data_IF_804574414084
#
_entry.id   IF_804574414084
#
_cell.length_a   1.000
_cell.length_b   1.000
_cell.length_c   1.000
_cell.angle_alpha   90.00
_cell.angle_beta   90.00
_cell.angle_gamma   90.00
#
_symmetry.space_group_name_H-M   'P 1'
#
loop_
_entity.id
_entity.type
_entity.pdbx_description
1 polymer ?
#
# COMPACT_ATOMS: atom_id res chain seq x y z
N UNK A 1 15.15 -6.45 5.70
CA UNK A 1 13.59 -6.76 5.27
C UNK A 1 12.57 -6.21 5.20
N UNK A 2 12.22 -6.08 4.07
CA UNK A 2 10.73 -4.74 3.97
C UNK A 2 9.73 -5.56 4.14
N UNK A 3 8.25 -5.07 4.31
CA UNK A 3 7.23 -5.81 4.68
C UNK A 3 6.44 -4.40 4.16
N UNK A 4 5.43 -5.09 3.31
CA UNK A 4 4.27 -4.35 2.55
C UNK A 4 2.60 -4.58 2.97
N UNK A 5 2.10 -3.52 3.16
CA UNK A 5 0.97 -3.21 3.85
C UNK A 5 -0.04 -2.49 3.39
N UNK A 6 -1.10 -3.24 2.84
CA UNK A 6 -2.06 -2.43 1.86
C UNK A 6 -3.20 -2.11 2.81
N UNK A 7 -3.57 -0.92 2.48
CA UNK A 7 -4.56 -0.08 3.42
C UNK A 7 -5.63 -0.65 2.03
N UNK A 8 -7.07 -0.88 2.98
CA UNK A 8 -7.84 -1.00 1.60
C UNK A 8 -9.15 -1.54 2.31
N UNK A 9 -10.27 -1.08 1.74
CA UNK A 9 -12.04 -0.99 1.83
C UNK A 9 -12.72 -2.00 0.85
N UNK A 10 -13.84 -2.52 1.74
CA UNK A 10 -14.65 -3.58 1.10
C UNK A 10 -15.30 -2.91 0.25
N UNK A 11 -15.63 -3.34 -1.14
CA UNK A 11 -16.00 -3.02 -2.44
C UNK A 11 -14.93 -1.97 -3.25
N UNK A 12 -13.85 -1.75 -3.01
CA UNK A 12 -12.74 -1.38 -3.64
C UNK A 12 -12.44 -1.64 -4.88
N UNK A 13 -12.72 -1.40 -5.68
CA UNK A 13 -12.24 -2.49 -6.89
C UNK A 13 -10.68 -2.25 -7.37
N UNK A 14 -10.08 -1.03 -7.37
CA UNK A 14 -9.05 -1.24 -7.17
C UNK A 14 -7.91 -1.47 -6.39
N UNK A 15 -8.48 -1.84 -4.99
CA UNK A 15 -7.47 -2.30 -3.68
C UNK A 15 -7.91 -4.09 -3.74
N UNK A 16 -8.49 -4.67 -4.84
CA UNK A 16 -9.01 -6.52 -5.31
C UNK A 16 -7.46 -6.16 -6.05
N UNK A 17 -7.62 -4.85 -7.39
CA UNK A 17 -6.71 -5.65 -8.38
C UNK A 17 -5.18 -5.38 -8.10
N UNK A 18 -5.08 -4.38 -7.13
CA UNK A 18 -3.49 -4.53 -6.26
C UNK A 18 -3.41 -5.89 -5.57
N UNK A 19 -4.58 -5.95 -5.11
CA UNK A 19 -3.96 -7.23 -3.82
C UNK A 19 -3.62 -8.75 -5.02
N UNK A 20 -4.27 -8.49 -6.40
CA UNK A 20 -4.21 -9.77 -7.41
C UNK A 20 -3.16 -9.31 -7.52
N UNK A 21 -2.84 -8.30 -8.13
CA UNK A 21 -1.33 -7.90 -8.81
C UNK A 21 -0.26 -8.48 -7.69
N UNK A 22 -0.44 -8.01 -6.63
CA UNK A 22 0.75 -8.82 -5.38
C UNK A 22 0.71 -10.22 -5.65
N UNK A 23 -0.11 -10.92 -5.76
CA UNK A 23 -0.01 -12.16 -5.31
C UNK A 23 0.22 -13.12 -6.82
N UNK A 24 -0.14 -12.24 -7.83
CA UNK A 24 0.58 -13.19 -8.99
C UNK A 24 2.14 -13.17 -9.20
N UNK A 25 2.71 -12.07 -8.64
CA UNK A 25 3.88 -11.54 -8.42
C UNK A 25 4.89 -12.14 -7.38
N UNK A 26 3.94 -12.66 -6.33
CA UNK A 26 4.80 -13.76 -5.38
C UNK A 26 5.24 -12.62 -4.52
N UNK A 27 4.45 -11.77 -4.35
CA UNK A 27 5.05 -10.46 -3.24
C UNK A 27 4.36 -10.68 -2.51
N UNK A 28 4.88 -10.93 -0.49
CA UNK A 28 4.35 -11.05 0.20
C UNK A 28 3.38 -9.74 0.84
N UNK A 29 2.32 -9.78 1.50
CA UNK A 29 1.66 -8.31 1.78
C UNK A 29 1.00 -8.99 3.04
N UNK A 30 0.18 -7.70 4.00
CA UNK A 30 -0.59 -7.89 4.51
C UNK A 30 -1.89 -6.70 4.43
N UNK A 31 -3.33 -6.78 4.56
CA UNK A 31 -4.12 -6.10 4.23
C UNK A 31 -4.51 -5.44 5.58
N UNK A 32 -4.89 -4.72 5.58
CA UNK A 32 -5.57 -3.33 6.82
C UNK A 32 -6.64 -3.12 6.19
N UNK A 33 -7.94 -3.23 6.72
CA UNK A 33 -9.07 -2.80 6.29
C UNK A 33 -9.29 -1.23 7.36
N UNK A 34 -9.33 -0.41 6.84
CA UNK A 34 -9.25 0.90 6.86
C UNK A 34 -11.06 1.09 7.85
N UNK A 35 -11.77 0.47 7.65
CA UNK A 35 -13.52 0.56 8.41
C UNK A 35 -12.79 -0.10 9.73
N UNK A 36 -11.96 -1.40 9.56
CA UNK A 36 -11.78 -1.70 10.73
C UNK A 36 -10.64 -1.07 11.81
N UNK A 37 -9.37 -0.72 11.20
CA UNK A 37 -8.76 0.03 11.76
C UNK A 37 -8.82 1.31 11.66
N UNK A 38 -9.48 2.19 11.71
CA UNK A 38 -9.71 3.79 11.76
C UNK A 38 -8.61 4.33 12.04
N UNK A 39 -8.39 4.26 13.25
CA UNK A 39 -6.60 5.34 13.64
C UNK A 39 -5.44 4.67 13.30
N UNK A 40 -5.25 3.42 12.37
CA UNK A 40 -3.99 3.62 11.41
C UNK A 40 -4.47 4.21 10.67
N UNK A 41 -5.64 3.89 9.99
CA UNK A 41 -6.13 4.84 8.30
C UNK A 41 -5.73 6.38 8.96
N UNK A 42 -6.13 6.86 9.70
CA UNK A 42 -5.92 8.65 10.04
C UNK A 42 -4.71 8.81 10.00
N UNK A 43 -3.52 7.85 10.53
CA UNK A 43 -1.98 8.10 10.27
C UNK A 43 -1.71 8.37 9.10
N UNK A 44 -2.25 7.11 8.51
CA UNK A 44 -1.90 7.28 6.88
C UNK A 44 -2.24 8.59 5.94
N UNK A 45 -3.52 8.35 6.23
CA UNK A 45 -3.97 9.54 5.64
C UNK A 45 -3.65 11.04 5.86
N UNK A 46 -3.33 11.12 6.86
CA UNK A 46 -2.68 12.25 6.90
C UNK A 46 -1.43 12.73 6.63
N UNK A 47 -0.03 11.48 6.99
CA UNK A 47 1.02 11.06 6.53
C UNK A 47 1.01 11.35 4.77
N UNK A 48 0.20 10.90 4.22
CA UNK A 48 0.14 10.90 2.79
C UNK A 48 -0.45 12.37 1.92
N UNK A 49 -1.21 12.84 2.43
CA UNK A 49 -2.22 13.78 2.56
C UNK A 49 -3.51 13.61 1.20
N UNK A 50 -3.31 12.48 1.45
CA UNK A 50 -4.54 11.48 0.48
C UNK A 50 -5.43 10.73 1.29
N UNK A 51 -6.96 10.64 1.07
CA UNK A 51 -7.64 10.05 1.66
C UNK A 51 -8.62 9.09 0.63
N UNK A 52 -7.84 8.65 -0.31
CA UNK A 52 -7.84 7.73 -1.41
C UNK A 52 -7.40 5.84 -0.41
N UNK A 53 -8.02 4.73 -1.29
CA UNK A 53 -7.88 3.82 -1.47
C UNK A 53 -7.78 3.14 -2.66
N UNK A 54 -6.90 2.53 -2.79
CA UNK A 54 -5.37 1.90 -2.10
C UNK A 54 -4.36 2.67 -1.66
N UNK A 55 -3.92 2.77 -0.46
CA UNK A 55 -2.67 2.93 -0.13
C UNK A 55 -2.11 2.17 0.24
N UNK A 56 -0.27 2.02 0.35
CA UNK A 56 0.89 1.20 0.30
C UNK A 56 1.98 1.79 1.47
N UNK A 57 1.98 0.78 2.83
CA UNK A 57 3.28 1.22 3.46
C UNK A 57 3.97 0.12 3.08
N UNK A 58 5.09 0.55 2.76
CA UNK A 58 6.36 -0.32 2.59
C UNK A 58 7.48 0.19 4.08
N UNK A 59 7.62 -0.86 4.96
CA UNK A 59 8.14 -0.72 5.92
C UNK A 59 9.35 -1.53 6.01
N UNK A 60 11.10 -0.60 5.99
CA UNK A 60 11.74 -1.69 6.22
C UNK A 60 12.02 -1.82 7.98
N UNK A 61 12.36 -3.20 8.30
CA UNK A 61 12.42 -3.66 9.31
C UNK A 61 14.05 -3.22 9.80
N UNK A 62 14.72 -3.22 9.01
CA UNK A 62 16.39 -2.79 9.67
C UNK A 62 16.14 -1.34 9.78
N UNK A 63 16.14 -0.44 9.39
CA UNK A 63 16.26 0.93 9.89
C UNK A 63 14.73 1.67 10.07
N UNK A 64 14.14 0.64 10.49
CA UNK A 64 12.99 1.57 10.74
C UNK A 64 12.24 2.70 10.14
N UNK A 65 12.52 2.62 8.95
CA UNK A 65 12.15 3.44 7.76
C UNK A 65 10.58 3.33 6.97
N UNK A 66 9.52 4.06 6.55
CA UNK A 66 8.45 4.05 5.98
C UNK A 66 8.26 4.95 4.25
N UNK A 67 7.87 4.07 3.84
CA UNK A 67 7.01 4.75 2.64
C UNK A 67 6.43 4.71 2.12
N UNK A 68 4.90 5.89 1.95
CA UNK A 68 3.86 5.73 1.67
C UNK A 68 3.57 5.98 0.38
N UNK A 69 2.82 4.90 -0.47
CA UNK A 69 2.29 4.92 -1.87
C UNK A 69 1.15 5.31 -2.27
N UNK A 70 0.62 6.86 -2.62
CA UNK A 70 -0.97 6.91 -2.56
C UNK A 70 -1.27 7.77 -3.92
N UNK A 71 -2.33 6.90 -3.95
CA UNK A 71 -3.42 7.22 -5.58
C UNK A 71 -3.26 8.73 -5.53
N UNK A 72 -3.09 9.36 -7.12
CA UNK A 72 -2.66 10.63 -7.18
C UNK A 72 -1.69 11.45 -7.17
N UNK A 73 -1.19 10.62 -5.92
CA UNK A 73 0.82 11.36 -5.75
C UNK A 73 1.42 10.80 -5.87
N UNK A 74 1.20 9.36 -5.50
CA UNK A 74 2.80 8.34 -5.77
C UNK A 74 2.11 7.38 -7.40
N UNK A 75 1.19 7.22 -8.08
CA UNK A 75 0.43 6.66 -8.66
C UNK A 75 -1.00 6.61 -9.46
N UNK A 76 -1.18 6.52 -10.59
CA UNK A 76 -2.34 6.90 -10.96
C UNK A 76 -3.09 5.71 -11.13
N UNK A 77 -2.50 4.15 -11.84
CA UNK A 77 -3.29 3.17 -11.87
C UNK A 77 -2.15 2.14 -10.72
N UNK A 78 -2.76 1.15 -10.60
CA UNK A 78 -2.56 0.28 -9.46
C UNK A 78 -1.64 -0.39 -10.31
N UNK A 79 -1.08 -0.93 -11.51
CA UNK A 79 0.25 -1.57 -12.21
C UNK A 79 1.35 -0.46 -11.49
N UNK A 80 1.20 0.58 -11.77
CA UNK A 80 1.72 1.72 -11.48
C UNK A 80 2.67 1.42 -10.29
N UNK A 81 1.29 1.53 -9.51
CA UNK A 81 1.57 1.05 -7.75
C UNK A 81 2.41 0.14 -7.89
N UNK A 82 2.26 -1.03 -8.56
CA UNK A 82 3.17 -2.30 -8.22
C UNK A 82 4.00 -2.37 -8.72
N UNK A 83 4.41 -1.47 -9.68
CA UNK A 83 5.98 -1.32 -10.40
C UNK A 83 7.35 -0.34 -9.28
N UNK A 84 6.07 0.20 -8.36
CA UNK A 84 7.15 1.08 -6.81
C UNK A 84 7.46 0.27 -6.05
N UNK A 85 6.22 -1.03 -5.85
CA UNK A 85 6.13 -2.12 -4.85
C UNK A 85 7.80 -2.50 -5.25
N UNK A 86 7.75 -3.38 -6.70
CA UNK A 86 8.53 -4.46 -6.78
C UNK A 86 10.31 -3.61 -7.07
N UNK A 87 10.11 -2.60 -7.20
CA UNK A 87 11.46 -1.37 -7.51
C UNK A 87 12.20 -1.77 -6.42
N UNK A 88 11.20 -0.89 -5.08
CA UNK A 88 11.46 -1.02 -3.54
C UNK A 88 12.13 -1.83 -3.00
N UNK A 89 11.51 -3.13 -3.69
CA UNK A 89 11.83 -4.60 -2.47
C UNK A 89 13.15 -5.42 -3.52
N UNK A 90 13.79 -4.45 -4.68
CA UNK A 90 15.02 -4.79 -5.04
C UNK A 90 15.89 -3.95 -4.71
N UNK A 91 15.93 -3.23 -3.63
CA UNK A 91 16.92 -2.04 -3.12
C UNK A 91 17.17 -2.58 -1.79
#
# INVERSE_FOLDING_TARGET
>A
MKKVIVYSQEGCSYCSELKNLLEQNGVPFTVTDIDEKKSDWEVISESSGVEYVPQVLMVDTNDESGRILAPDRDFDEVSECLQHIMTDLQE
#
